data_IF_016687568492
#
_entry.id   IF_016687568492
#
_cell.length_a   1.000
_cell.length_b   1.000
_cell.length_c   1.000
_cell.angle_alpha   90.00
_cell.angle_beta   90.00
_cell.angle_gamma   90.00
#
_symmetry.space_group_name_H-M   'P 1'
#
loop_
_entity.id
_entity.type
_entity.pdbx_description
1 polymer ?
#
# COMPACT_ATOMS: atom_id res chain seq x y z
N UNK A 1 -19.07 41.66 -31.94
CA UNK A 1 -17.88 41.34 -31.67
C UNK A 1 -18.58 42.05 -29.98
N UNK A 2 -18.60 40.74 -29.46
CA UNK A 2 -18.50 40.26 -27.65
C UNK A 2 -17.84 39.40 -27.52
N UNK A 3 -16.29 38.56 -27.18
CA UNK A 3 -15.98 37.84 -27.28
C UNK A 3 -16.30 36.70 -26.44
N UNK A 4 -16.20 35.38 -26.53
CA UNK A 4 -16.07 34.26 -25.35
C UNK A 4 -14.77 33.88 -23.93
N UNK A 5 -14.77 34.41 -23.27
CA UNK A 5 -13.41 33.56 -22.00
C UNK A 5 -14.01 32.64 -21.35
N UNK A 6 -13.55 31.24 -21.73
CA UNK A 6 -12.15 30.33 -20.99
C UNK A 6 -12.82 29.76 -19.63
N UNK A 7 -12.42 28.67 -19.37
CA UNK A 7 -12.45 28.13 -18.48
C UNK A 7 -11.61 28.39 -17.66
N UNK A 8 -11.52 27.96 -15.92
CA UNK A 8 -10.10 27.44 -15.36
C UNK A 8 -10.75 26.70 -14.22
N UNK A 9 -10.23 25.34 -14.47
CA UNK A 9 -10.33 23.70 -13.15
C UNK A 9 -9.48 24.56 -11.85
N UNK A 10 -9.85 24.30 -10.66
CA UNK A 10 -9.34 24.21 -9.49
C UNK A 10 -9.70 22.65 -9.14
N UNK A 11 -8.57 21.83 -8.87
CA UNK A 11 -8.33 20.98 -8.47
C UNK A 11 -8.10 21.00 -7.04
N UNK A 12 -8.88 20.71 -6.24
CA UNK A 12 -8.77 20.59 -4.85
C UNK A 12 -8.03 19.31 -4.52
N UNK A 13 -6.37 20.20 -4.16
CA UNK A 13 -5.64 18.79 -4.47
C UNK A 13 -5.82 18.73 -2.48
N UNK A 14 -6.11 17.66 -2.20
CA UNK A 14 -6.75 17.29 -0.61
C UNK A 14 -5.12 17.28 -0.18
N UNK A 15 -4.88 17.72 0.90
CA UNK A 15 -2.95 18.03 1.60
C UNK A 15 -3.28 16.55 2.32
N UNK A 16 -2.25 16.03 1.90
CA UNK A 16 -1.75 14.88 2.78
C UNK A 16 -0.94 15.05 3.84
N UNK A 17 -0.93 14.91 5.55
CA UNK A 17 -0.70 15.58 6.03
C UNK A 17 0.60 14.95 6.34
N UNK A 18 1.92 14.97 5.97
CA UNK A 18 3.03 14.85 6.33
C UNK A 18 3.56 14.67 7.43
N UNK A 19 3.43 13.76 8.36
CA UNK A 19 3.98 13.53 9.67
C UNK A 19 5.15 12.35 9.92
N UNK A 20 5.85 12.69 9.51
CA UNK A 20 7.12 11.53 9.70
C UNK A 20 7.97 11.65 11.27
N UNK A 21 7.43 11.25 12.10
CA UNK A 21 8.18 11.46 13.31
C UNK A 21 9.94 10.40 13.20
N UNK A 22 10.89 10.42 13.10
CA UNK A 22 12.11 9.84 13.54
C UNK A 22 12.18 8.08 13.53
N UNK A 23 12.03 7.77 13.02
CA UNK A 23 11.82 6.07 12.84
C UNK A 23 11.48 5.09 12.11
N UNK A 24 12.17 5.24 10.80
CA UNK A 24 11.81 4.90 9.61
C UNK A 24 11.19 3.08 9.88
N UNK A 25 10.14 2.61 9.72
CA UNK A 25 9.66 1.32 9.56
C UNK A 25 10.23 0.64 8.60
N UNK A 26 11.39 -0.24 8.43
CA UNK A 26 11.93 -0.80 6.99
C UNK A 26 11.23 -1.74 6.56
N UNK A 27 9.79 -2.15 7.41
CA UNK A 27 9.07 -3.04 6.62
C UNK A 27 7.57 -2.07 5.24
N UNK A 28 7.72 -1.67 6.51
CA UNK A 28 6.59 -0.20 6.20
C UNK A 28 7.15 -0.27 4.75
N UNK A 29 8.55 1.02 4.50
CA UNK A 29 9.14 1.47 3.59
C UNK A 29 9.79 0.17 2.50
N UNK A 30 9.85 -0.99 2.76
CA UNK A 30 9.76 -2.03 1.93
C UNK A 30 8.33 -2.44 1.03
N UNK A 31 7.25 -2.63 1.72
CA UNK A 31 5.71 -2.59 1.30
C UNK A 31 6.07 -1.25 0.07
N UNK A 32 5.99 -0.13 0.55
CA UNK A 32 5.56 0.83 -0.18
C UNK A 32 6.69 1.37 -1.12
N UNK A 33 7.92 0.75 -1.11
CA UNK A 33 8.75 0.74 -2.61
C UNK A 33 8.40 -0.61 -3.53
N UNK A 34 7.92 -1.36 -3.02
CA UNK A 34 7.72 -2.49 -3.90
C UNK A 34 6.36 -2.57 -4.46
N UNK A 35 5.10 -1.50 -3.73
CA UNK A 35 4.09 -1.44 -4.58
C UNK A 35 4.02 -0.24 -5.57
N UNK A 36 4.96 0.34 -5.55
CA UNK A 36 5.67 1.76 -6.29
C UNK A 36 6.42 0.89 -7.63
N UNK A 37 7.44 -0.03 -7.47
CA UNK A 37 8.47 -0.54 -8.15
C UNK A 37 7.08 -1.39 -9.33
N UNK A 38 6.08 -2.12 -8.79
CA UNK A 38 5.05 -2.84 -9.66
C UNK A 38 3.83 -2.06 -9.84
N UNK A 39 3.74 -0.41 -9.85
CA UNK A 39 2.91 0.04 -10.37
C UNK A 39 1.24 0.09 -10.06
N UNK A 40 1.41 -0.09 -8.72
CA UNK A 40 0.21 -0.05 -7.69
C UNK A 40 -0.45 1.36 -7.62
N UNK A 41 -1.97 1.41 -7.97
CA UNK A 41 -2.58 2.65 -7.76
C UNK A 41 -3.53 2.52 -6.42
N UNK A 42 -3.26 4.09 -6.41
CA UNK A 42 -4.26 4.31 -4.99
C UNK A 42 -4.22 3.41 -3.35
N UNK A 43 -2.72 3.75 -3.40
CA UNK A 43 -1.74 3.00 -2.25
C UNK A 43 -2.00 4.25 -0.92
N UNK A 44 -2.36 3.84 -0.34
CA UNK A 44 -3.68 4.35 1.23
C UNK A 44 -2.34 3.54 2.15
N UNK A 45 -1.66 4.31 2.76
CA UNK A 45 -1.13 3.72 4.66
C UNK A 45 -1.79 4.46 5.51
N UNK A 46 -2.54 3.79 6.46
CA UNK A 46 -3.38 3.65 7.43
C UNK A 46 -2.17 3.65 8.75
N UNK A 47 -1.79 4.64 9.44
CA UNK A 47 -1.65 4.35 10.35
C UNK A 47 -2.22 3.66 12.06
N UNK A 48 -2.04 2.64 12.36
CA UNK A 48 -3.40 1.99 13.44
C UNK A 48 -2.24 2.23 14.66
N UNK A 49 -0.87 2.79 14.70
CA UNK A 49 -0.22 2.85 16.07
C UNK A 49 -1.19 3.44 17.66
N UNK A 50 -1.29 2.68 18.41
CA UNK A 50 -2.43 3.53 19.39
C UNK A 50 -4.14 2.93 19.35
N UNK A 51 -4.75 2.77 18.13
CA UNK A 51 -5.76 2.87 17.76
C UNK A 51 -6.21 0.94 17.98
N UNK A 52 -5.16 0.19 17.32
CA UNK A 52 -5.05 -1.40 17.40
C UNK A 52 -4.06 -2.52 17.36
N UNK A 53 -4.51 -3.18 18.32
CA UNK A 53 -3.44 -4.49 18.61
C UNK A 53 -3.22 -5.43 17.54
N UNK A 54 -4.31 -5.18 16.02
CA UNK A 54 -3.75 -5.97 14.95
C UNK A 54 -2.18 -5.80 14.81
N UNK A 55 -2.16 -4.83 14.32
CA UNK A 55 -1.18 -4.05 13.31
C UNK A 55 -0.39 -2.83 13.83
N UNK A 56 0.43 -2.05 13.73
CA UNK A 56 1.47 -1.19 13.08
C UNK A 56 0.43 0.04 12.21
N UNK A 57 0.88 -0.98 10.97
CA UNK A 57 0.57 0.06 10.06
C UNK A 57 -0.40 -1.09 9.09
N UNK A 58 -1.42 -0.58 8.21
CA UNK A 58 -1.99 -1.01 7.17
C UNK A 58 -1.96 -0.20 5.84
N UNK A 59 -1.31 -0.91 4.93
CA UNK A 59 -1.55 -0.86 2.96
C UNK A 59 -2.38 -0.61 2.59
N UNK A 60 -3.34 -0.33 1.77
CA UNK A 60 -4.40 -0.62 1.17
C UNK A 60 -3.65 0.13 -0.74
N UNK A 61 -4.05 -1.38 -1.71
CA UNK A 61 -3.65 -0.52 -2.97
C UNK A 61 -4.20 -1.45 -4.00
N UNK A 62 -4.26 -0.92 -4.97
CA UNK A 62 -5.28 -1.41 -6.14
C UNK A 62 -4.41 -1.76 -7.04
N UNK A 63 -4.68 -3.09 -7.97
CA UNK A 63 -4.10 -3.14 -9.01
C UNK A 63 -4.85 -2.97 -10.43
N UNK A 64 -4.25 -2.80 -11.72
CA UNK A 64 -4.94 -2.04 -12.60
C UNK A 64 -5.99 -4.32 -13.62
N UNK A 65 -5.37 -5.05 -12.85
CA UNK A 65 -5.87 -6.65 -13.37
C UNK A 65 -5.94 -7.16 -12.30
N UNK A 66 -6.78 -8.60 -12.12
CA UNK A 66 -6.24 -9.71 -11.40
C UNK A 66 -5.12 -10.24 -11.37
N UNK A 67 -4.72 -10.31 -12.16
CA UNK A 67 -2.74 -10.49 -12.71
C UNK A 67 -2.27 -9.84 -12.32
N UNK A 68 -1.93 -8.25 -12.20
CA UNK A 68 -1.30 -7.40 -11.96
C UNK A 68 -1.33 -8.12 -10.26
N UNK A 69 -2.31 -8.06 -9.35
CA UNK A 69 -3.01 -8.15 -8.34
C UNK A 69 -1.91 -9.24 -7.84
N UNK A 70 -2.49 -10.45 -8.27
CA UNK A 70 -1.41 -11.68 -8.00
C UNK A 70 -0.41 -11.74 -7.64
N UNK A 71 0.12 -10.99 -9.03
CA UNK A 71 1.88 -10.85 -9.22
C UNK A 71 2.57 -10.40 -7.98
N UNK A 72 2.08 -8.50 -7.74
CA UNK A 72 2.37 -7.97 -6.40
C UNK A 72 2.48 -8.63 -5.28
N UNK A 73 1.11 -9.66 -4.72
CA UNK A 73 0.86 -9.99 -3.65
C UNK A 73 2.01 -10.71 -3.66
N UNK A 74 2.14 -11.71 -5.05
CA UNK A 74 3.49 -13.22 -4.73
C UNK A 74 4.59 -12.48 -4.69
N UNK A 75 5.21 -11.63 -5.44
CA UNK A 75 6.48 -11.12 -5.49
C UNK A 75 7.00 -10.27 -4.27
N UNK A 76 6.24 -9.51 -3.30
CA UNK A 76 5.76 -8.83 -2.17
C UNK A 76 6.23 -10.12 -1.02
N UNK A 77 5.58 -10.67 -1.16
CA UNK A 77 5.43 -12.30 0.40
C UNK A 77 6.56 -12.64 -0.25
N UNK A 78 7.36 -12.92 -1.63
CA UNK A 78 8.45 -13.23 -1.60
C UNK A 78 9.88 -12.52 -0.83
N UNK A 79 9.60 -11.34 -1.50
CA UNK A 79 10.66 -9.71 -1.07
C UNK A 79 10.78 -10.01 0.35
N UNK A 80 9.47 -9.88 0.70
CA UNK A 80 9.20 -9.91 2.67
C UNK A 80 10.41 -11.08 3.40
N UNK A 81 10.14 -12.21 2.53
CA UNK A 81 10.66 -13.17 2.73
C UNK A 81 12.08 -13.21 3.12
N UNK A 82 12.62 -12.70 1.70
CA UNK A 82 13.62 -12.49 1.60
C UNK A 82 14.99 -11.53 2.31
N UNK A 83 13.82 -10.23 2.75
CA UNK A 83 14.71 -9.74 3.51
C UNK A 83 14.40 -10.11 5.14
N UNK A 84 14.50 -11.27 5.16
CA UNK A 84 13.97 -11.57 6.69
C UNK A 84 13.08 -11.55 7.59
N UNK A 85 12.34 -10.52 7.59
CA UNK A 85 11.06 -10.25 7.97
C UNK A 85 10.18 -11.16 8.83
N UNK A 86 10.14 -12.84 8.17
CA UNK A 86 9.70 -14.11 8.63
C UNK A 86 8.53 -14.31 7.30
N UNK A 87 7.80 -15.48 8.21
CA UNK A 87 6.45 -15.53 6.99
C UNK A 87 5.39 -14.72 6.60
N UNK A 88 5.04 -14.79 5.55
CA UNK A 88 3.74 -14.20 5.20
C UNK A 88 2.68 -14.93 4.84
N UNK A 89 1.63 -14.64 5.39
CA UNK A 89 0.21 -15.66 4.80
C UNK A 89 -0.54 -14.80 3.57
N UNK A 90 -0.77 -15.34 2.99
CA UNK A 90 -1.47 -14.79 1.60
C UNK A 90 -2.81 -15.66 1.82
N UNK A 91 -3.79 -14.32 1.13
CA UNK A 91 -5.22 -15.00 1.36
C UNK A 91 -5.91 -14.60 -0.34
N UNK A 92 -7.04 -15.17 -1.02
CA UNK A 92 -7.39 -14.80 -2.20
C UNK A 92 -7.12 -15.03 -3.62
N UNK A 93 -6.09 -15.72 -3.59
CA UNK A 93 -4.95 -16.02 -4.26
C UNK A 93 -5.67 -17.89 -4.89
N UNK A 94 -5.84 -18.36 -6.12
CA UNK A 94 -5.27 -17.55 -6.86
C UNK A 94 -6.13 -16.76 -8.05
N UNK A 95 -7.34 -16.39 -7.25
CA UNK A 95 -8.39 -15.69 -8.42
C UNK A 95 -8.07 -14.03 -8.24
N UNK A 96 -7.31 -13.64 -7.06
CA UNK A 96 -6.52 -12.36 -7.25
C UNK A 96 -7.31 -11.25 -7.81
N UNK A 97 -8.87 -11.13 -7.24
CA UNK A 97 -9.76 -10.76 -6.54
C UNK A 97 -9.73 -9.10 -5.75
N UNK A 98 -8.62 -9.98 -4.65
CA UNK A 98 -8.48 -9.55 -3.82
C UNK A 98 -7.45 -10.08 -3.11
N UNK A 99 -6.20 -9.61 -2.93
CA UNK A 99 -5.26 -10.10 -2.12
C UNK A 99 -4.65 -10.08 -0.59
N UNK A 100 -5.12 -10.79 0.61
CA UNK A 100 -4.66 -10.24 1.78
C UNK A 100 -3.37 -10.24 2.06
N UNK A 101 -2.35 -9.55 2.93
CA UNK A 101 -1.19 -9.88 3.10
C UNK A 101 -0.75 -9.58 4.52
N UNK A 102 -0.52 -11.12 5.25
CA UNK A 102 -0.76 -10.79 6.62
C UNK A 102 0.97 -11.05 7.14
N UNK A 103 1.64 -10.18 7.50
CA UNK A 103 3.15 -10.57 7.61
C UNK A 103 3.33 -10.32 9.49
N UNK A 104 4.04 -11.56 9.43
CA UNK A 104 4.01 -12.20 10.94
C UNK A 104 5.70 -11.73 11.08
N UNK A 105 5.86 -10.30 11.06
CA UNK A 105 7.16 -9.68 12.05
C UNK A 105 6.45 -9.60 13.27
N UNK A 106 6.99 -9.07 14.35
CA UNK A 106 6.89 -9.02 15.65
C UNK A 106 6.31 -7.91 15.61
N UNK A 107 5.82 -6.88 14.84
CA UNK A 107 4.30 -6.35 14.59
C UNK A 107 3.76 -6.59 13.19
N UNK A 108 2.25 -6.31 12.62
CA UNK A 108 1.80 -7.02 12.17
C UNK A 108 1.38 -5.93 11.22
N UNK A 109 1.99 -6.00 9.61
CA UNK A 109 1.29 -4.86 8.69
C UNK A 109 0.51 -5.94 7.74
N UNK A 110 -0.51 -5.07 7.67
CA UNK A 110 -1.57 -6.13 6.60
C UNK A 110 -1.06 -4.94 5.28
N UNK A 111 -1.78 -5.84 4.09
CA UNK A 111 -2.30 -5.36 2.80
C UNK A 111 -3.16 -5.57 2.19
N UNK A 112 -3.86 -4.64 1.98
CA UNK A 112 -5.40 -5.16 0.99
C UNK A 112 -5.28 -4.62 0.27
#
# INVERSE_FOLDING_TARGET
MTQAQTLSAAADTAQVPSMHSDGTDPLLDLVLQHLDDDQAQEVVTIDLEGKSSIADHMVIASGRSTRQVASIAQKLAEKIKKAGFGPVKLEGLPAGDWVLLEIFAGSTTGVV
#
